data_IF_186298233687
#
_entry.id   IF_186298233687
#
_cell.length_a   1.000
_cell.length_b   1.000
_cell.length_c   1.000
_cell.angle_alpha   90.00
_cell.angle_beta   90.00
_cell.angle_gamma   90.00
#
_symmetry.space_group_name_H-M   'P 1'
#
loop_
_entity.id
_entity.type
_entity.pdbx_description
1 polymer ?
#
# COMPACT_ATOMS: atom_id res chain seq x y z
N UNK A 1 5.95 11.88 6.90
CA UNK A 1 6.07 12.16 8.37
C UNK A 1 7.32 10.91 7.65
N UNK A 2 8.70 11.65 7.81
CA UNK A 2 9.77 10.87 7.83
C UNK A 2 9.66 9.60 8.44
N UNK A 3 10.55 8.77 8.00
CA UNK A 3 11.49 7.32 9.11
C UNK A 3 11.34 8.19 10.69
N UNK A 4 11.13 7.12 11.67
CA UNK A 4 11.27 7.66 12.77
C UNK A 4 12.52 7.08 13.11
N UNK A 5 13.59 8.00 14.23
CA UNK A 5 15.53 7.80 13.97
C UNK A 5 15.20 6.68 14.87
N UNK A 6 14.63 6.89 16.00
CA UNK A 6 14.70 5.89 17.13
C UNK A 6 14.14 4.15 16.62
N UNK A 7 13.38 4.05 15.31
CA UNK A 7 13.89 3.03 14.49
C UNK A 7 15.45 2.10 13.89
N UNK A 8 15.60 3.75 12.97
CA UNK A 8 17.25 3.24 12.40
C UNK A 8 17.66 2.66 13.52
N UNK A 9 18.16 3.90 14.61
CA UNK A 9 18.85 3.36 15.53
C UNK A 9 18.66 1.73 15.91
N UNK A 10 17.64 1.33 16.41
CA UNK A 10 17.48 0.19 16.80
C UNK A 10 18.03 -1.06 15.74
N UNK A 11 17.69 -0.67 14.40
CA UNK A 11 18.04 -1.41 13.51
C UNK A 11 19.38 -1.14 13.47
N UNK A 12 20.33 -0.29 13.23
CA UNK A 12 21.58 -0.33 13.98
C UNK A 12 22.63 -1.33 14.54
N UNK A 13 21.95 -0.90 16.05
CA UNK A 13 22.28 -1.54 17.14
C UNK A 13 22.37 -3.13 16.57
N UNK A 14 20.86 -3.80 16.15
CA UNK A 14 21.31 -5.08 15.85
C UNK A 14 21.38 -5.71 14.79
N UNK A 15 22.49 -4.45 14.39
CA UNK A 15 23.27 -4.52 12.30
C UNK A 15 21.98 -5.65 11.72
N UNK A 16 21.29 -5.37 11.46
CA UNK A 16 20.05 -5.27 10.91
C UNK A 16 20.57 -4.73 9.51
N UNK A 17 20.33 -5.92 8.38
CA UNK A 17 20.52 -4.93 7.22
C UNK A 17 19.20 -5.27 6.36
N UNK A 18 18.75 -3.51 6.56
CA UNK A 18 17.89 -2.88 5.69
C UNK A 18 18.04 -1.93 4.81
N UNK A 19 17.14 -1.98 3.75
CA UNK A 19 17.16 -0.81 2.71
C UNK A 19 15.37 0.47 2.83
N UNK A 20 15.93 1.32 2.69
CA UNK A 20 14.81 2.08 2.56
C UNK A 20 14.31 2.12 1.23
N UNK A 21 12.87 1.95 1.35
CA UNK A 21 12.15 1.72 0.18
C UNK A 21 11.57 3.20 -0.09
N UNK A 22 11.68 4.17 -0.97
CA UNK A 22 10.42 5.17 -0.74
C UNK A 22 9.67 5.11 -1.90
N UNK A 23 8.16 5.38 -1.90
CA UNK A 23 7.12 4.91 -2.76
C UNK A 23 6.43 5.98 -2.91
N UNK A 24 5.33 6.39 -3.60
CA UNK A 24 4.30 7.33 -3.88
C UNK A 24 3.23 7.10 -2.49
N UNK A 25 2.68 8.04 -2.03
CA UNK A 25 1.77 8.41 -0.61
C UNK A 25 0.70 6.90 -0.93
N UNK A 26 0.88 6.11 -0.95
CA UNK A 26 -0.05 4.46 -0.58
C UNK A 26 -1.12 4.76 0.74
N UNK A 27 -1.91 3.76 0.20
CA UNK A 27 -2.58 3.81 1.33
C UNK A 27 -3.22 2.44 1.79
N UNK A 28 -2.80 1.35 0.46
CA UNK A 28 -3.17 -0.06 0.16
C UNK A 28 -1.72 -0.84 0.28
N UNK A 29 -1.83 -2.16 1.14
CA UNK A 29 -1.27 -3.01 0.92
C UNK A 29 -0.28 -3.61 -1.10
N UNK A 30 -1.79 -3.23 -1.35
CA UNK A 30 -1.58 -3.74 -2.93
C UNK A 30 -0.81 -2.37 -3.39
N UNK A 31 -1.06 -1.18 -3.49
CA UNK A 31 -0.84 0.44 -3.93
C UNK A 31 0.81 0.01 -3.90
N UNK A 32 1.16 -0.24 -2.54
CA UNK A 32 2.60 -0.65 -2.02
C UNK A 32 3.30 -1.49 -2.68
N UNK A 33 2.66 -3.06 -3.09
CA UNK A 33 3.52 -4.16 -3.93
C UNK A 33 3.04 -3.78 -4.98
N UNK A 34 2.54 -2.79 -6.17
CA UNK A 34 2.47 -2.11 -7.28
C UNK A 34 3.71 -1.21 -7.26
N UNK A 35 3.90 -0.30 -6.44
CA UNK A 35 4.26 0.48 -6.98
C UNK A 35 6.20 0.22 -6.20
N UNK A 36 6.48 -0.67 -5.52
CA UNK A 36 7.90 -1.32 -5.44
C UNK A 36 8.09 -2.53 -6.08
N UNK A 37 6.79 -3.08 -6.45
CA UNK A 37 7.04 -4.44 -8.07
C UNK A 37 7.57 -5.69 -7.24
N UNK A 38 6.99 -5.56 -6.08
CA UNK A 38 6.84 -6.90 -4.90
C UNK A 38 5.81 -7.83 -5.44
N UNK A 39 6.03 -9.05 -4.89
CA UNK A 39 4.66 -9.66 -4.30
C UNK A 39 3.79 -8.95 -3.69
N UNK A 40 2.57 -9.56 -3.18
CA UNK A 40 2.14 -9.01 -2.27
C UNK A 40 1.87 -9.56 -1.24
N UNK A 41 2.66 -11.03 -1.30
CA UNK A 41 2.65 -11.81 0.19
C UNK A 41 4.35 -11.14 0.39
N UNK A 42 4.89 -10.35 -0.22
CA UNK A 42 6.41 -10.05 0.70
C UNK A 42 6.09 -8.62 1.27
N UNK A 43 4.69 -8.02 0.93
CA UNK A 43 4.12 -6.66 2.05
C UNK A 43 3.38 -7.43 2.76
N UNK A 44 3.92 -6.83 4.37
CA UNK A 44 3.91 -6.68 5.81
C UNK A 44 2.49 -5.66 6.02
N UNK A 45 1.35 -6.43 6.41
CA UNK A 45 0.10 -5.41 6.81
C UNK A 45 0.66 -5.52 8.26
N UNK A 46 0.67 -4.48 9.41
CA UNK A 46 0.97 -4.20 10.64
C UNK A 46 -0.91 -4.19 11.02
N UNK A 47 -1.65 -5.03 11.56
CA UNK A 47 -2.58 -4.70 12.80
C UNK A 47 -2.41 -4.56 13.79
N UNK A 48 -3.01 -3.75 14.36
CA UNK A 48 -3.19 -3.26 15.89
C UNK A 48 -4.59 -4.19 16.73
N UNK A 49 -4.32 -5.43 17.72
CA UNK A 49 -5.37 -6.04 17.95
C UNK A 49 -5.47 -5.70 19.78
N UNK A 50 -6.59 -5.76 19.81
CA UNK A 50 -6.77 -5.49 21.76
C UNK A 50 -7.44 -6.73 22.30
N UNK A 51 -6.61 -7.41 22.95
CA UNK A 51 -6.94 -8.52 23.92
C UNK A 51 -7.10 -8.22 25.19
N UNK A 52 -8.74 -8.13 25.55
CA UNK A 52 -8.58 -7.30 26.94
C UNK A 52 -8.21 -5.93 27.28
N UNK A 53 -7.31 -6.17 28.29
CA UNK A 53 -6.65 -4.57 28.52
C UNK A 53 -5.59 -4.00 27.91
N UNK A 54 -4.75 -4.85 27.26
CA UNK A 54 -3.40 -5.28 26.51
C UNK A 54 -3.37 -5.01 24.74
N UNK A 55 -2.74 -4.83 24.28
CA UNK A 55 -2.66 -4.16 23.20
C UNK A 55 -1.19 -5.49 22.30
N UNK A 56 -1.57 -6.03 21.29
CA UNK A 56 -1.04 -6.62 20.63
C UNK A 56 -0.65 -6.11 19.03
N UNK A 57 0.76 -6.22 18.26
CA UNK A 57 0.90 -5.82 17.09
C UNK A 57 1.04 -7.42 16.04
N UNK A 58 -0.10 -7.64 15.58
CA UNK A 58 -0.47 -8.74 14.58
C UNK A 58 -0.09 -8.36 13.14
N UNK A 59 1.39 -9.52 12.72
CA UNK A 59 1.86 -9.04 10.99
C UNK A 59 1.16 -10.53 10.39
N UNK A 60 1.45 -9.88 9.60
CA UNK A 60 0.41 -11.34 8.32
C UNK A 60 0.97 -10.38 6.99
N UNK A 61 0.92 -11.20 6.17
CA UNK A 61 1.20 -11.20 4.43
C UNK A 61 -0.18 -10.52 3.63
N UNK A 62 -0.15 -9.48 2.87
CA UNK A 62 -1.08 -8.54 2.59
C UNK A 62 -1.74 -9.06 1.56
N UNK A 63 -1.53 -10.46 1.00
CA UNK A 63 -2.56 -11.23 0.20
C UNK A 63 -3.17 -12.17 1.39
N UNK A 64 -3.06 -12.28 2.53
CA UNK A 64 -4.08 -13.08 4.08
C UNK A 64 -4.84 -12.15 4.54
N UNK A 65 -6.09 -12.86 5.29
CA UNK A 65 -6.69 -12.24 6.29
C UNK A 65 -6.45 -12.54 7.48
N UNK A 66 -6.22 -11.77 8.63
CA UNK A 66 -6.39 -12.06 9.79
C UNK A 66 -7.75 -13.22 10.57
N UNK A 67 -7.64 -14.28 11.11
CA UNK A 67 -8.86 -15.18 11.79
C UNK A 67 -8.23 -14.87 12.86
N UNK A 68 -9.46 -13.91 13.58
CA UNK A 68 -9.50 -13.83 15.26
C UNK A 68 -9.46 -15.41 15.85
N UNK A 69 -10.05 -16.59 15.03
CA UNK A 69 -9.70 -17.70 15.93
C UNK A 69 -9.03 -18.02 16.39
N UNK A 70 -8.09 -18.46 14.89
CA UNK A 70 -6.81 -18.63 15.48
C UNK A 70 -5.54 -17.92 15.86
N UNK A 71 -5.74 -16.53 15.84
CA UNK A 71 -5.18 -15.60 16.58
C UNK A 71 -5.43 -15.96 17.90
N UNK A 72 -6.18 -16.40 18.31
CA UNK A 72 -6.78 -16.44 20.55
C UNK A 72 -6.33 -17.77 20.58
N UNK A 73 -5.96 -18.67 19.86
CA UNK A 73 -5.28 -20.08 19.95
C UNK A 73 -3.45 -19.68 19.88
N UNK A 74 -3.21 -19.18 18.95
CA UNK A 74 -1.32 -18.67 19.26
C UNK A 74 -1.61 -17.46 20.28
N UNK A 75 -2.43 -16.95 20.97
CA UNK A 75 -2.48 -15.92 22.38
C UNK A 75 -2.73 -17.06 23.60
N UNK A 76 -3.25 -17.68 23.67
CA UNK A 76 -4.15 -18.32 24.32
C UNK A 76 -4.85 -18.11 25.11
N UNK A 77 -6.13 -17.52 24.51
CA UNK A 77 -7.03 -16.41 25.21
C UNK A 77 -8.62 -16.56 24.42
N UNK A 78 -9.72 -16.31 24.75
CA UNK A 78 -11.01 -16.32 24.10
C UNK A 78 -11.14 -15.71 23.25
N UNK A 79 -11.79 -15.84 22.09
CA UNK A 79 -11.57 -15.15 20.87
C UNK A 79 -12.55 -13.99 21.07
N UNK A 80 -13.54 -14.17 22.16
CA UNK A 80 -14.17 -13.06 22.55
C UNK A 80 -13.93 -11.57 23.53
N UNK A 81 -12.15 -12.11 23.83
CA UNK A 81 -11.77 -10.86 24.84
C UNK A 81 -10.83 -9.80 23.38
N UNK A 82 -10.93 -10.33 21.90
CA UNK A 82 -9.80 -9.99 20.65
C UNK A 82 -10.96 -9.02 19.73
N UNK A 83 -10.56 -7.83 19.50
CA UNK A 83 -10.96 -6.88 18.88
C UNK A 83 -9.76 -5.88 18.36
N UNK A 84 -10.39 -5.50 16.93
CA UNK A 84 -9.71 -4.53 16.68
C UNK A 84 -10.04 -3.04 17.18
N UNK A 85 -9.20 -2.10 17.65
CA UNK A 85 -9.70 -0.85 18.42
C UNK A 85 -10.20 0.21 17.44
N UNK A 86 -11.34 0.79 18.16
CA UNK A 86 -11.03 2.08 17.33
C UNK A 86 -10.26 2.94 17.19
N UNK A 87 -10.13 3.61 15.98
CA UNK A 87 -8.94 4.31 15.37
C UNK A 87 -8.85 5.43 16.64
N UNK A 88 -9.78 6.08 17.26
CA UNK A 88 -9.95 7.00 18.78
C UNK A 88 -8.82 6.83 19.80
N UNK A 89 -9.23 4.51 20.07
CA UNK A 89 -8.23 4.51 21.13
C UNK A 89 -7.01 4.25 20.74
N UNK A 90 -6.64 4.37 19.39
CA UNK A 90 -5.05 3.81 18.82
C UNK A 90 -4.58 5.18 18.63
N UNK A 91 -5.42 6.52 18.78
CA UNK A 91 -4.84 7.79 18.36
C UNK A 91 -4.76 8.11 20.24
N UNK A 92 -5.20 7.74 21.11
CA UNK A 92 -5.04 8.48 22.27
C UNK A 92 -3.96 7.26 22.65
N UNK A 93 -3.56 6.11 22.61
CA UNK A 93 -2.97 5.11 23.47
C UNK A 93 -1.45 5.27 22.83
N UNK A 94 -1.04 5.56 21.35
CA UNK A 94 -0.14 5.09 20.36
C UNK A 94 -0.06 7.12 19.68
N UNK A 95 -0.55 7.75 19.38
CA UNK A 95 -0.48 8.88 19.19
C UNK A 95 -0.01 8.99 17.69
N UNK A 96 -0.45 7.74 16.89
CA UNK A 96 -0.69 7.75 15.62
C UNK A 96 -1.58 7.92 14.41
N UNK A 97 -1.14 8.21 13.60
CA UNK A 97 -2.73 7.98 12.76
C UNK A 97 -3.20 7.29 11.90
N UNK A 98 -4.08 6.51 12.37
CA UNK A 98 -4.91 5.33 11.58
C UNK A 98 -4.40 4.98 10.05
N UNK A 99 -3.62 4.05 9.90
CA UNK A 99 -2.78 3.51 8.51
C UNK A 99 -1.73 3.82 8.57
N UNK A 100 -0.52 4.49 9.68
CA UNK A 100 0.59 4.94 9.87
C UNK A 100 0.99 4.08 10.56
N UNK A 101 0.50 2.98 11.43
CA UNK A 101 0.98 1.79 12.21
C UNK A 101 2.29 1.13 11.65
N UNK A 102 3.54 1.52 12.94
CA UNK A 102 4.37 0.98 12.36
C UNK A 102 4.58 -0.50 12.59
N UNK A 103 5.36 -1.07 11.31
CA UNK A 103 5.48 -2.81 11.77
C UNK A 103 6.28 -3.35 13.04
N UNK A 104 7.01 -2.05 13.83
CA UNK A 104 7.60 -2.25 15.32
C UNK A 104 7.17 -2.15 16.15
N UNK A 105 6.33 -3.15 16.90
CA UNK A 105 6.20 -2.76 18.14
C UNK A 105 6.76 -2.18 19.16
N UNK A 106 8.39 -2.51 19.20
CA UNK A 106 8.88 -1.63 19.94
C UNK A 106 8.73 -0.82 20.40
N UNK A 107 8.77 0.47 18.87
CA UNK A 107 8.65 1.69 19.52
C UNK A 107 7.14 2.01 20.58
N UNK A 108 6.12 1.05 20.47
CA UNK A 108 5.13 1.05 21.42
C UNK A 108 5.15 0.66 22.14
N UNK A 109 6.39 -0.23 22.57
CA UNK A 109 6.16 -1.00 23.52
C UNK A 109 5.39 -2.44 23.83
N UNK A 110 4.66 -2.72 22.82
CA UNK A 110 3.54 -3.79 22.73
C UNK A 110 4.15 -4.84 21.78
N UNK A 111 3.53 -5.87 23.00
CA UNK A 111 4.29 -7.70 21.83
C UNK A 111 3.39 -7.64 20.39
N UNK A 112 4.58 -8.28 19.52
CA UNK A 112 4.50 -8.44 18.19
C UNK A 112 4.07 -10.08 18.22
N UNK A 113 3.11 -10.14 17.43
CA UNK A 113 2.76 -11.79 16.75
C UNK A 113 2.37 -11.67 15.01
N UNK A 114 4.03 -12.79 14.88
CA UNK A 114 3.83 -12.85 13.14
C UNK A 114 3.39 -14.27 12.49
N UNK A 115 2.84 -13.52 11.52
CA UNK A 115 2.63 -15.43 10.71
C UNK A 115 3.41 -16.12 10.14
N UNK A 116 3.45 -17.11 10.49
CA UNK A 116 4.71 -17.93 10.47
C UNK A 116 4.76 -18.42 9.16
N UNK A 117 4.10 -18.37 7.72
CA UNK A 117 4.43 -17.77 6.70
C UNK A 117 5.32 -16.64 6.24
N UNK A 118 5.07 -15.57 6.97
CA UNK A 118 6.50 -14.79 6.72
C UNK A 118 7.94 -15.28 6.69
N UNK A 119 7.67 -16.31 7.58
CA UNK A 119 9.15 -17.08 7.64
C UNK A 119 9.66 -17.88 6.77
N UNK A 120 8.71 -18.02 5.37
CA UNK A 120 9.11 -18.73 4.26
C UNK A 120 9.65 -17.61 3.02
N UNK A 121 9.88 -16.51 3.61
CA UNK A 121 9.98 -15.11 2.77
C UNK A 121 11.31 -15.11 3.25
N UNK A 122 11.87 -14.64 2.35
CA UNK A 122 13.64 -13.88 2.61
C UNK A 122 13.75 -12.51 2.69
N UNK A 123 12.78 -12.04 1.93
CA UNK A 123 13.03 -10.65 1.96
C UNK A 123 11.77 -10.11 2.25
N UNK A 124 11.21 -8.94 3.02
CA UNK A 124 9.66 -8.38 2.98
C UNK A 124 10.26 -6.99 3.58
N UNK A 125 8.60 -6.35 2.72
CA UNK A 125 8.58 -4.76 3.41
C UNK A 125 7.25 -4.89 4.13
N UNK A 126 8.38 -4.00 5.44
CA UNK A 126 7.72 -3.26 6.43
C UNK A 126 7.70 -1.98 6.71
N UNK A 127 5.83 -1.82 6.74
CA UNK A 127 5.62 -0.15 7.09
C UNK A 127 6.28 0.46 8.43
N UNK A 128 6.99 1.57 8.16
CA UNK A 128 8.24 2.34 8.90
C UNK A 128 7.00 3.06 10.10
N UNK A 129 5.73 3.40 9.51
CA UNK A 129 5.11 4.57 10.21
C UNK A 129 4.99 5.60 9.24
N UNK A 130 5.74 5.71 7.95
CA UNK A 130 5.57 6.98 6.99
C UNK A 130 4.44 5.82 5.95
N UNK A 131 3.94 7.04 5.29
CA UNK A 131 3.02 6.77 4.50
C UNK A 131 3.62 6.56 3.18
N UNK A 132 5.18 7.09 2.74
CA UNK A 132 5.87 7.54 1.72
C UNK A 132 7.60 6.91 1.60
N UNK A 133 7.53 5.85 2.72
CA UNK A 133 9.00 5.14 2.71
C UNK A 133 8.58 3.90 3.88
N UNK A 134 9.05 3.07 3.20
CA UNK A 134 8.77 1.56 3.68
C UNK A 134 10.00 1.54 4.33
N UNK A 135 10.45 -0.19 5.14
CA UNK A 135 11.85 -0.96 5.12
C UNK A 135 11.54 -2.30 4.87
N UNK A 136 12.28 -2.26 3.40
CA UNK A 136 13.00 -3.77 3.15
C UNK A 136 13.81 -4.07 3.91
N UNK A 137 13.72 -6.03 4.47
CA UNK A 137 14.89 -6.10 5.31
C UNK A 137 14.39 -7.90 5.34
N UNK A 138 15.53 -8.20 5.53
CA UNK A 138 15.62 -9.74 5.93
C UNK A 138 14.34 -10.07 6.81
N UNK A 139 13.58 -10.91 6.60
CA UNK A 139 12.56 -11.61 7.66
C UNK A 139 13.28 -12.11 8.60
N UNK A 140 14.16 -13.01 9.05
CA UNK A 140 15.04 -13.19 9.86
C UNK A 140 15.69 -12.58 10.68
N UNK A 141 16.61 -11.38 10.10
CA UNK A 141 16.82 -9.99 10.92
C UNK A 141 15.64 -9.04 11.51
N UNK A 142 14.38 -9.02 11.13
CA UNK A 142 13.31 -8.42 12.02
C UNK A 142 12.95 -9.66 13.35
N UNK A 143 12.96 -10.74 12.43
CA UNK A 143 12.07 -11.96 13.77
C UNK A 143 13.49 -11.57 14.82
N UNK A 144 14.76 -11.39 14.79
CA UNK A 144 16.12 -10.76 15.62
C UNK A 144 15.84 -9.50 16.56
N UNK A 145 15.13 -9.09 15.63
CA UNK A 145 15.36 -7.12 16.36
C UNK A 145 13.47 -7.15 17.41
N UNK A 146 12.24 -8.03 16.83
CA UNK A 146 11.25 -7.57 17.34
C UNK A 146 11.09 -9.13 18.24
N UNK A 147 11.72 -10.02 18.50
CA UNK A 147 11.48 -11.57 18.95
C UNK A 147 10.14 -11.39 19.52
N UNK A 148 9.67 -11.42 18.21
CA UNK A 148 7.85 -12.03 18.15
C UNK A 148 7.29 -13.61 18.37
N UNK A 149 6.25 -13.00 18.59
CA UNK A 149 5.90 -14.62 18.95
C UNK A 149 5.24 -15.00 17.15
N UNK A 150 5.40 -16.14 16.95
CA UNK A 150 4.75 -17.02 15.58
C UNK A 150 3.89 -18.00 15.97
N UNK A 151 3.19 -17.44 15.24
CA UNK A 151 1.66 -18.54 15.21
C UNK A 151 1.08 -18.98 13.75
N UNK A 152 0.22 -19.47 13.64
CA UNK A 152 -0.34 -19.45 12.38
C UNK A 152 -1.67 -19.12 12.48
N UNK A 153 -2.16 -17.48 12.28
CA UNK A 153 -3.04 -16.90 12.68
C UNK A 153 -4.40 -15.97 11.51
N UNK A 154 -3.70 -16.94 10.12
CA UNK A 154 -3.98 -16.01 8.82
C UNK A 154 -4.53 -16.90 7.86
N UNK A 155 -5.89 -16.74 7.17
CA UNK A 155 -6.56 -17.61 6.14
C UNK A 155 -5.99 -16.41 4.68
N UNK A 156 -6.01 -17.46 3.37
CA UNK A 156 -6.24 -16.42 2.01
C UNK A 156 -7.03 -16.13 1.96
N UNK A 157 -6.69 -14.69 1.05
CA UNK A 157 -7.60 -13.49 1.02
C UNK A 157 -8.18 -14.04 -0.28
N UNK A 158 -9.56 -14.12 -0.43
CA UNK A 158 -10.41 -14.34 -1.49
C UNK A 158 -9.80 -12.78 -2.27
N UNK A 159 -8.83 -12.34 -3.13
CA UNK A 159 -8.85 -11.64 -4.21
C UNK A 159 -9.88 -11.59 -5.36
N UNK A 160 -10.96 -10.66 -5.14
CA UNK A 160 -11.82 -10.84 -6.63
C UNK A 160 -10.59 -9.76 -6.99
N UNK A 161 -10.31 -10.06 -8.25
CA UNK A 161 -9.51 -9.77 -9.18
C UNK A 161 -10.09 -8.60 -9.69
N UNK A 162 -9.91 -7.37 -10.09
CA UNK A 162 -10.92 -6.02 -10.91
C UNK A 162 -10.77 -7.06 -11.83
N UNK A 163 -12.10 -6.50 -12.63
CA UNK A 163 -12.68 -7.38 -13.90
C UNK A 163 -11.47 -6.43 -15.14
N UNK A 164 -10.83 -7.01 -15.53
CA UNK A 164 -9.90 -6.12 -16.36
C UNK A 164 -10.27 -5.24 -17.82
N UNK A 165 -10.29 -3.84 -17.49
CA UNK A 165 -10.91 -3.26 -18.36
C UNK A 165 -10.58 -3.74 -19.72
N UNK A 166 -11.39 -3.93 -20.22
CA UNK A 166 -11.31 -4.71 -21.81
C UNK A 166 -9.45 -3.45 -22.90
N UNK A 167 -8.73 -4.37 -23.17
CA UNK A 167 -8.25 -3.56 -24.19
C UNK A 167 -8.76 -2.82 -25.09
N UNK A 168 -8.38 -1.21 -25.39
CA UNK A 168 -8.76 -1.09 -26.98
C UNK A 168 -8.61 -1.97 -28.38
N UNK A 169 -9.52 -2.66 -28.98
CA UNK A 169 -8.94 -3.64 -30.23
C UNK A 169 -8.14 -2.74 -31.29
N UNK A 170 -6.87 -3.08 -31.13
CA UNK A 170 -6.33 -3.01 -32.89
C UNK A 170 -7.37 -3.10 -34.19
N UNK A 171 -7.13 -1.81 -34.49
CA UNK A 171 -7.98 -1.94 -35.76
C UNK A 171 -6.39 -2.05 -37.18
N UNK A 172 -6.42 -2.94 -37.79
CA UNK A 172 -5.05 -3.02 -38.49
C UNK A 172 -5.73 -2.89 -39.91
N UNK A 173 -5.71 -2.17 -40.82
CA UNK A 173 -5.95 -2.37 -42.23
C UNK A 173 -7.40 -2.20 -42.79
N UNK A 174 -7.68 -2.14 -44.03
CA UNK A 174 -7.28 -1.41 -45.25
C UNK A 174 -7.85 -0.99 -46.10
N UNK A 175 -8.31 0.11 -47.00
CA UNK A 175 -8.34 -0.09 -48.42
C UNK A 175 -9.44 -0.22 -49.36
N UNK A 176 -10.63 -0.01 -49.89
CA UNK A 176 -10.13 1.05 -50.69
C UNK A 176 -11.97 1.64 -51.77
N UNK A 177 -11.81 2.41 -52.74
CA UNK A 177 -12.68 2.68 -53.52
C UNK A 177 -13.92 3.67 -53.78
N UNK A 178 -13.18 5.23 -53.99
CA UNK A 178 -13.32 5.42 -55.71
C UNK A 178 -15.46 6.12 -55.50
N UNK A 179 -15.52 7.17 -56.13
CA UNK A 179 -15.67 7.88 -57.36
C UNK A 179 -16.09 9.26 -57.26
N UNK A 180 -15.61 10.39 -57.48
CA UNK A 180 -15.85 11.14 -59.23
C UNK A 180 -17.15 12.38 -59.38
N UNK A 181 -16.85 13.15 -59.53
CA UNK A 181 -17.69 14.42 -60.45
C UNK A 181 -18.61 14.71 -59.97
N UNK A 182 -18.83 16.21 -59.72
CA UNK A 182 -19.32 17.10 -60.82
C UNK A 182 -19.63 18.67 -60.39
N UNK A 183 -19.06 19.64 -61.06
CA UNK A 183 -19.64 20.93 -61.38
C UNK A 183 -20.74 21.90 -60.40
N UNK A 184 -19.72 23.36 -60.35
CA UNK A 184 -20.04 24.38 -60.13
C UNK A 184 -21.54 24.89 -60.70
N UNK A 185 -22.06 26.56 -61.07
CA UNK A 185 -21.49 27.30 -60.05
C UNK A 185 -22.80 28.47 -59.37
N UNK A 186 -21.47 29.77 -59.00
CA UNK A 186 -22.88 31.02 -59.21
C UNK A 186 -23.54 31.83 -57.40
N UNK A 187 -23.68 32.83 -56.74
CA UNK A 187 -23.18 34.30 -57.54
C UNK A 187 -23.34 34.82 -56.00
N UNK A 188 -22.21 35.77 -55.33
CA UNK A 188 -22.23 37.19 -56.15
C UNK A 188 -22.51 38.09 -54.46
N UNK A 189 -21.98 39.27 -54.25
CA UNK A 189 -22.69 40.25 -53.76
C UNK A 189 -21.96 40.79 -52.53
N UNK A 190 -21.84 41.42 -51.67
CA UNK A 190 -20.64 42.36 -51.61
C UNK A 190 -19.57 43.36 -51.26
N UNK A 191 -18.63 43.51 -51.88
CA UNK A 191 -18.07 44.78 -51.57
C UNK A 191 -18.14 46.10 -50.49
N UNK A 192 -17.69 46.15 -49.06
CA UNK A 192 -16.36 47.79 -49.88
C UNK A 192 -15.55 47.32 -48.29
N UNK A 193 -14.45 48.28 -48.72
CA UNK A 193 -13.53 48.64 -48.30
C UNK A 193 -13.11 50.19 -47.12
N UNK A 194 -12.17 50.32 -46.20
CA UNK A 194 -11.75 51.59 -46.33
C UNK A 194 -11.00 51.48 -44.72
N UNK A 195 -9.86 50.83 -44.53
CA UNK A 195 -8.64 52.06 -44.40
C UNK A 195 -8.45 52.80 -43.46
N UNK A 196 -7.45 52.25 -42.57
CA UNK A 196 -6.04 53.30 -41.88
C UNK A 196 -6.48 54.54 -41.07
N UNK A 197 -6.23 54.67 -39.88
CA UNK A 197 -4.42 55.27 -39.10
C UNK A 197 -4.64 54.94 -37.64
N UNK A 198 -3.53 54.64 -37.19
CA UNK A 198 -3.08 55.51 -36.36
C UNK A 198 -3.70 56.32 -35.05
N UNK A 199 -3.13 56.57 -33.78
CA UNK A 199 -1.29 56.72 -33.63
C UNK A 199 -1.83 56.63 -31.99
N UNK A 200 -0.44 55.98 -31.22
CA UNK A 200 0.09 56.65 -29.76
C UNK A 200 -0.60 57.53 -29.57
N UNK A 201 -0.64 57.13 -28.06
CA UNK A 201 -0.16 58.23 -26.81
C UNK A 201 -0.17 57.19 -25.90
#
# INVERSE_FOLDING_TARGET
MPISQKLLDKLGQAKAQFEIVGHRQVFTAFDAAATLKVKLGEVVKSLLVKVGKDFYLALLPADKNLDFKKLAKVLNVQVSKISIPKEKVMTAAFKVKPGAISAFGSLYKIPVVVDQSLTKVKTAVFSSGSFVESLRLKVKDFLAVENPVLGNFTVARKINKPKRLARPVKRAGGQSSKQSLRSKPKQAAGLKAKRKSKQVR
#
